data_IF_668512387970
#
_entry.id   IF_668512387970
#
_cell.length_a   1.000
_cell.length_b   1.000
_cell.length_c   1.000
_cell.angle_alpha   90.00
_cell.angle_beta   90.00
_cell.angle_gamma   90.00
#
_symmetry.space_group_name_H-M   'P 1'
#
loop_
_entity.id
_entity.type
_entity.pdbx_description
1 polymer ?
#
# COMPACT_ATOMS: atom_id res chain seq x y z
N UNK A 1 -10.10 2.28 -1.07
CA UNK A 1 -9.95 3.34 -0.52
C UNK A 1 -9.42 4.65 -1.49
N UNK A 2 -10.13 5.83 -1.78
CA UNK A 2 -9.26 6.65 -3.05
C UNK A 2 -8.25 7.09 -1.93
N UNK A 3 -7.04 7.58 -2.40
CA UNK A 3 -5.98 8.68 -2.17
C UNK A 3 -5.44 9.44 -3.15
N UNK A 4 -5.85 10.62 -2.26
CA UNK A 4 -5.44 12.02 -3.03
C UNK A 4 -4.01 12.01 -3.40
N UNK A 5 -2.83 12.27 -4.13
CA UNK A 5 -1.65 12.44 -4.09
C UNK A 5 -1.42 14.10 -4.20
N UNK A 6 -2.31 14.92 -3.09
CA UNK A 6 -2.09 16.42 -3.28
C UNK A 6 -0.78 16.55 -2.60
N UNK A 7 0.01 17.21 -3.72
CA UNK A 7 1.73 17.69 -2.94
C UNK A 7 2.26 16.94 -3.05
N UNK A 8 2.57 15.61 -3.63
CA UNK A 8 3.91 14.66 -4.21
C UNK A 8 3.78 15.05 -5.76
N UNK A 9 4.91 15.38 -6.43
CA UNK A 9 5.45 15.66 -7.68
C UNK A 9 5.71 13.71 -8.22
N UNK A 10 4.65 13.80 -9.12
CA UNK A 10 4.71 12.41 -9.82
C UNK A 10 6.26 12.54 -10.55
N UNK A 11 7.25 12.05 -10.64
CA UNK A 11 8.82 12.35 -11.78
C UNK A 11 8.69 11.36 -12.61
N UNK A 12 7.46 10.47 -13.19
CA UNK A 12 7.42 9.97 -14.01
C UNK A 12 7.32 10.37 -15.38
N UNK A 13 8.03 10.29 -16.38
CA UNK A 13 8.06 10.13 -17.98
C UNK A 13 6.87 9.77 -18.43
N UNK A 14 5.76 10.26 -18.99
CA UNK A 14 4.43 10.08 -19.24
C UNK A 14 4.56 10.12 -21.08
N UNK A 15 4.28 9.27 -21.28
CA UNK A 15 4.36 8.83 -22.98
C UNK A 15 3.00 8.87 -23.67
N UNK A 16 2.77 9.19 -24.65
CA UNK A 16 2.15 9.49 -25.72
C UNK A 16 0.32 10.02 -25.20
N UNK A 17 0.83 11.28 -24.20
CA UNK A 17 -0.21 12.64 -24.10
C UNK A 17 -0.82 13.02 -25.39
N UNK A 18 -1.82 13.51 -25.64
CA UNK A 18 -2.47 13.90 -26.91
C UNK A 18 -1.65 15.59 -26.55
N UNK A 19 -1.28 15.72 -27.94
CA UNK A 19 -1.13 17.26 -28.02
C UNK A 19 -1.74 18.36 -28.38
N UNK A 20 -1.73 19.09 -27.01
CA UNK A 20 -2.65 20.09 -26.39
C UNK A 20 -1.23 21.15 -26.59
N UNK A 21 -1.28 22.23 -27.09
CA UNK A 21 -0.44 23.11 -27.18
C UNK A 21 -0.22 24.18 -25.88
N UNK A 22 1.20 24.54 -25.56
CA UNK A 22 1.73 25.66 -25.07
C UNK A 22 1.16 25.81 -23.90
N UNK A 23 0.99 25.44 -22.38
CA UNK A 23 1.05 26.41 -21.56
C UNK A 23 2.27 25.80 -20.62
N UNK A 24 3.59 26.80 -20.40
CA UNK A 24 4.15 26.64 -19.28
C UNK A 24 3.44 26.40 -18.28
N UNK A 25 3.48 25.75 -17.22
CA UNK A 25 2.79 25.60 -16.15
C UNK A 25 3.02 23.53 -16.15
N UNK A 26 4.34 23.44 -14.83
CA UNK A 26 4.54 22.17 -14.57
C UNK A 26 3.50 21.80 -13.64
N UNK A 27 2.25 21.18 -14.23
CA UNK A 27 1.24 21.04 -13.62
C UNK A 27 1.08 19.47 -13.89
N UNK A 28 2.00 18.94 -13.05
CA UNK A 28 1.94 17.50 -12.38
C UNK A 28 0.42 17.25 -12.48
N UNK A 29 0.01 16.94 -12.87
CA UNK A 29 -1.26 16.34 -12.70
C UNK A 29 -1.75 14.67 -11.43
N UNK A 30 -2.34 15.58 -10.57
CA UNK A 30 -2.28 14.49 -8.95
C UNK A 30 -3.32 13.25 -9.75
N UNK A 31 -2.63 12.40 -9.90
CA UNK A 31 -3.21 11.28 -10.35
C UNK A 31 -3.00 10.17 -9.14
N UNK A 32 -4.58 9.87 -8.50
CA UNK A 32 -4.95 8.97 -7.07
C UNK A 32 -4.69 7.87 -7.37
N UNK A 33 -3.73 7.42 -6.45
CA UNK A 33 -3.76 5.58 -6.34
C UNK A 33 -4.93 5.28 -5.85
N UNK A 34 -4.85 4.24 -6.71
CA UNK A 34 -6.15 3.45 -6.36
C UNK A 34 -6.18 1.95 -5.89
N UNK A 35 -6.54 1.70 -4.32
CA UNK A 35 -6.42 0.63 -3.81
C UNK A 35 -7.50 -0.33 -4.15
N UNK A 36 -6.95 -1.72 -4.40
CA UNK A 36 -8.10 -2.62 -5.25
C UNK A 36 -8.11 -3.96 -4.36
N UNK A 37 -8.53 -5.01 -4.96
CA UNK A 37 -9.03 -5.80 -3.72
C UNK A 37 -7.21 -6.69 -3.34
N UNK A 38 -6.58 -6.75 -3.74
CA UNK A 38 -4.79 -7.20 -3.71
C UNK A 38 -4.80 -6.05 -2.12
N UNK A 39 -4.63 -4.50 -2.78
CA UNK A 39 -4.16 -3.72 -1.41
C UNK A 39 -5.37 -3.82 -0.19
N UNK A 40 -6.32 -4.36 -0.40
CA UNK A 40 -7.19 -4.62 0.51
C UNK A 40 -6.65 -5.63 1.46
N UNK A 41 -6.24 -6.89 1.07
CA UNK A 41 -5.72 -8.27 1.31
C UNK A 41 -4.01 -7.76 1.95
N UNK A 42 -3.83 -7.07 1.62
CA UNK A 42 -2.18 -6.67 2.19
C UNK A 42 -2.20 -5.40 3.21
N UNK A 43 -3.64 -4.52 3.24
CA UNK A 43 -3.86 -4.02 4.47
C UNK A 43 -4.63 -4.91 5.53
N UNK A 44 -5.09 -6.06 5.30
CA UNK A 44 -5.78 -6.73 6.40
C UNK A 44 -4.53 -7.35 7.11
N UNK A 45 -3.46 -8.02 6.48
CA UNK A 45 -2.18 -8.52 6.90
C UNK A 45 -1.03 -7.62 7.28
N UNK A 46 -1.15 -6.57 7.03
CA UNK A 46 -0.40 -5.46 7.26
C UNK A 46 -0.89 -5.13 8.96
N UNK A 47 -2.28 -4.67 9.07
CA UNK A 47 -3.10 -4.36 10.41
C UNK A 47 -2.98 -5.94 11.63
N UNK A 48 -3.07 -7.15 10.57
CA UNK A 48 -2.36 -8.04 11.46
C UNK A 48 -1.51 -7.99 12.20
N UNK A 49 0.01 -8.00 11.33
CA UNK A 49 1.01 -8.13 11.51
C UNK A 49 1.18 -6.77 12.72
N UNK A 50 1.14 -5.77 12.67
CA UNK A 50 1.23 -4.29 13.76
C UNK A 50 0.23 -5.40 14.89
N UNK A 51 -0.82 -5.65 14.59
CA UNK A 51 -1.51 -6.08 16.21
C UNK A 51 -0.75 -7.70 17.05
N UNK A 52 0.42 -8.08 16.57
CA UNK A 52 1.05 -9.23 17.09
C UNK A 52 1.85 -8.09 17.90
N UNK A 53 2.27 -7.32 17.43
CA UNK A 53 3.15 -5.68 18.34
C UNK A 53 2.49 -5.38 19.45
N UNK A 54 1.39 -4.89 19.45
CA UNK A 54 0.29 -3.81 20.41
C UNK A 54 -0.92 -4.02 20.51
N UNK A 55 -0.94 -5.40 19.66
CA UNK A 55 -2.58 -5.97 20.21
C UNK A 55 -3.63 -4.22 20.83
N UNK A 56 -3.68 -3.48 19.63
CA UNK A 56 -4.93 -2.51 19.63
C UNK A 56 -4.89 -1.35 18.32
N UNK A 57 -6.06 -2.06 17.34
CA UNK A 57 -6.77 -1.66 16.45
C UNK A 57 -6.62 -0.59 16.40
N UNK A 58 -6.95 0.60 17.19
CA UNK A 58 -6.83 2.15 16.82
C UNK A 58 -5.33 2.14 16.76
N UNK A 59 -4.30 1.55 17.18
CA UNK A 59 -3.07 2.14 16.89
C UNK A 59 -3.01 1.49 15.37
N UNK A 60 -2.92 0.50 14.90
CA UNK A 60 -2.48 -0.27 13.75
C UNK A 60 -3.25 0.69 12.61
N UNK A 61 -4.31 0.84 12.88
CA UNK A 61 -4.86 1.84 11.77
C UNK A 61 -4.45 3.07 12.19
N UNK A 62 -4.08 3.91 12.72
CA UNK A 62 -3.56 5.14 12.78
C UNK A 62 -2.12 5.25 12.27
N UNK A 63 -1.38 3.90 12.50
CA UNK A 63 0.00 3.78 12.32
C UNK A 63 -0.29 3.13 10.54
N UNK A 64 -1.32 2.79 9.94
CA UNK A 64 -1.19 2.35 8.94
C UNK A 64 -1.24 3.62 7.68
N UNK A 65 -2.64 4.58 8.46
CA UNK A 65 -2.93 5.79 7.61
C UNK A 65 -2.03 6.75 7.81
N UNK A 66 -1.17 6.78 8.91
CA UNK A 66 0.64 7.22 8.92
C UNK A 66 1.41 7.12 8.18
N UNK A 67 1.66 5.60 7.94
CA UNK A 67 2.55 5.41 6.77
C UNK A 67 2.31 5.36 5.72
N UNK A 68 0.83 5.82 4.80
CA UNK A 68 0.55 5.84 3.60
C UNK A 68 1.24 6.99 3.05
N UNK A 69 2.02 7.93 3.61
CA UNK A 69 2.59 9.21 2.95
C UNK A 69 3.52 8.94 2.53
N UNK A 70 4.33 7.85 3.24
CA UNK A 70 5.74 7.05 3.05
C UNK A 70 5.72 6.03 1.92
N UNK A 71 5.01 5.51 1.63
CA UNK A 71 4.59 4.27 1.05
C UNK A 71 4.26 4.94 -0.47
N UNK A 72 3.47 6.14 -0.69
CA UNK A 72 3.42 7.28 -1.75
C UNK A 72 4.26 7.48 -2.34
N UNK A 73 5.22 8.18 -1.34
CA UNK A 73 6.52 8.60 -1.80
C UNK A 73 7.63 7.54 -2.25
N UNK A 74 7.40 6.55 -1.85
CA UNK A 74 7.99 4.91 -2.11
C UNK A 74 7.71 4.77 -3.59
N UNK A 75 6.76 5.02 -3.68
CA UNK A 75 6.05 5.11 -5.26
C UNK A 75 6.59 5.82 -6.34
N UNK A 76 6.40 6.92 -5.92
CA UNK A 76 6.97 8.15 -6.75
C UNK A 76 8.85 8.04 -7.20
N UNK A 77 9.42 7.50 -5.98
CA UNK A 77 10.60 7.47 -6.18
C UNK A 77 11.16 5.74 -7.03
N UNK A 78 10.07 4.68 -6.60
CA UNK A 78 10.51 3.84 -7.54
C UNK A 78 10.27 4.20 -8.82
N UNK A 79 9.01 4.94 -9.53
CA UNK A 79 9.01 5.18 -10.96
C UNK A 79 9.73 6.31 -11.28
N UNK A 80 10.61 6.79 -10.94
CA UNK A 80 11.22 8.11 -11.21
C UNK A 80 12.36 7.78 -12.50
N UNK A 81 12.21 8.44 -13.66
CA UNK A 81 12.96 8.04 -14.54
C UNK A 81 12.19 7.12 -15.74
N UNK A 82 11.16 6.82 -15.30
CA UNK A 82 10.26 5.60 -16.24
C UNK A 82 9.31 6.21 -16.76
N UNK A 83 9.87 5.16 -18.23
CA UNK A 83 8.48 6.04 -19.11
C UNK A 83 7.08 4.71 -19.27
N UNK A 84 6.36 5.76 -19.28
CA UNK A 84 4.47 4.94 -18.36
C UNK A 84 3.80 5.58 -19.71
N UNK A 85 3.49 4.41 -20.22
CA UNK A 85 2.00 4.77 -20.98
C UNK A 85 1.11 5.32 -20.05
N UNK A 86 0.44 6.22 -20.72
CA UNK A 86 -1.06 7.30 -19.95
C UNK A 86 -2.15 6.42 -19.76
N UNK A 87 -2.09 5.11 -20.53
CA UNK A 87 -3.40 4.54 -20.07
C UNK A 87 -3.09 3.30 -19.36
N UNK A 88 -1.71 3.06 -19.17
CA UNK A 88 -1.16 2.48 -17.87
C UNK A 88 -1.10 2.44 -16.57
N UNK A 89 -0.82 3.65 -16.46
CA UNK A 89 0.06 4.62 -15.31
C UNK A 89 -0.99 4.43 -13.57
N UNK A 90 -2.37 4.52 -14.24
CA UNK A 90 -3.11 3.96 -12.60
C UNK A 90 -3.10 2.92 -12.10
N UNK A 91 -2.67 1.37 -12.73
CA UNK A 91 -2.52 0.26 -13.20
C UNK A 91 -1.04 -0.15 -12.43
N UNK A 92 0.28 0.90 -12.91
CA UNK A 92 1.34 0.85 -12.40
C UNK A 92 1.92 1.63 -10.95
N UNK A 93 0.60 2.55 -11.20
CA UNK A 93 1.36 2.65 -9.51
C UNK A 93 0.26 2.13 -8.67
N UNK A 94 -0.83 1.50 -8.78
CA UNK A 94 -1.54 0.76 -7.80
C UNK A 94 -0.69 -0.55 -7.73
N UNK A 95 0.41 -1.04 -8.66
CA UNK A 95 1.15 -2.32 -8.33
C UNK A 95 2.15 -2.15 -8.02
N UNK A 96 2.70 -0.88 -8.38
CA UNK A 96 4.36 -0.22 -7.46
C UNK A 96 3.33 -0.42 -6.04
N UNK A 97 2.58 0.59 -5.56
CA UNK A 97 2.20 0.28 -4.23
C UNK A 97 1.75 -0.59 -3.87
N UNK A 98 1.31 -1.61 -3.96
CA UNK A 98 0.81 -2.83 -3.71
C UNK A 98 2.11 -3.81 -3.19
N UNK A 99 3.39 -3.81 -4.49
CA UNK A 99 4.40 -4.27 -4.33
C UNK A 99 5.35 -3.19 -2.59
N UNK A 100 5.42 -2.07 -2.77
CA UNK A 100 5.52 -1.44 -1.44
C UNK A 100 5.50 -2.17 -0.06
N UNK A 101 3.80 -1.93 0.04
CA UNK A 101 3.33 -2.36 1.07
C UNK A 101 3.07 -4.01 1.58
N UNK A 102 3.41 -5.19 0.49
CA UNK A 102 3.70 -6.24 0.26
C UNK A 102 5.27 -6.29 1.19
N UNK A 103 6.08 -5.50 1.14
CA UNK A 103 7.68 -5.62 1.69
C UNK A 103 7.56 -4.92 3.24
N UNK A 104 6.82 -4.34 2.90
CA UNK A 104 6.56 -3.99 4.77
C UNK A 104 5.82 -5.12 5.60
N UNK A 105 4.93 -5.57 4.99
CA UNK A 105 4.44 -6.42 5.71
C UNK A 105 5.17 -8.25 6.03
N UNK A 106 6.62 -8.08 4.81
CA UNK A 106 7.45 -9.17 4.79
C UNK A 106 8.53 -8.78 5.89
N UNK A 107 9.24 -7.69 5.84
CA UNK A 107 9.83 -6.93 6.64
C UNK A 107 9.12 -6.76 8.84
N UNK A 108 7.82 -6.62 8.71
CA UNK A 108 6.94 -7.02 9.83
C UNK A 108 7.38 -8.99 10.47
N UNK A 109 6.91 -9.78 9.38
CA UNK A 109 7.35 -11.15 9.27
C UNK A 109 8.53 -11.15 9.82
N UNK A 110 10.02 -10.67 9.25
CA UNK A 110 11.09 -11.41 9.29
C UNK A 110 11.61 -10.38 11.16
N UNK A 111 10.49 -9.32 11.34
CA UNK A 111 11.19 -9.07 12.84
C UNK A 111 10.26 -9.73 13.61
N UNK A 112 9.17 -10.31 13.64
CA UNK A 112 8.80 -10.71 14.56
C UNK A 112 9.44 -12.05 14.50
N UNK A 113 9.71 -13.04 13.31
CA UNK A 113 10.68 -14.34 13.22
C UNK A 113 11.90 -14.36 14.07
N UNK A 114 12.15 -12.95 14.04
CA UNK A 114 13.92 -12.88 15.03
C UNK A 114 13.31 -12.54 16.52
N UNK A 115 12.31 -11.91 16.93
CA UNK A 115 12.29 -11.03 18.35
C UNK A 115 11.23 -12.54 18.96
N UNK A 116 10.75 -13.51 18.30
CA UNK A 116 9.83 -14.58 18.80
C UNK A 116 10.88 -16.05 19.06
N UNK A 117 11.99 -15.64 17.68
CA UNK A 117 12.83 -16.64 17.85
C UNK A 117 11.84 -17.90 17.06
N UNK A 118 10.82 -17.74 16.07
CA UNK A 118 10.37 -19.21 15.89
C UNK A 118 10.54 -18.60 14.16
N UNK A 119 9.60 -19.57 13.63
CA UNK A 119 9.82 -20.02 11.89
C UNK A 119 8.77 -18.95 11.54
N UNK A 120 8.62 -18.61 10.20
CA UNK A 120 7.71 -17.87 9.07
C UNK A 120 5.92 -18.81 9.59
N UNK A 121 6.72 -20.01 9.22
CA UNK A 121 4.72 -20.66 9.65
C UNK A 121 4.07 -20.40 11.06
N UNK A 122 4.92 -20.04 12.18
CA UNK A 122 4.06 -19.19 13.41
C UNK A 122 3.89 -18.35 13.45
N UNK A 123 4.42 -17.34 12.60
CA UNK A 123 4.23 -15.95 12.49
C UNK A 123 3.36 -15.78 11.45
N UNK A 124 2.78 -16.43 10.51
CA UNK A 124 1.58 -16.37 9.23
C UNK A 124 0.80 -16.82 9.97
N UNK A 125 0.61 -18.18 10.60
CA UNK A 125 -0.57 -18.19 11.42
C UNK A 125 -0.89 -17.79 12.94
N UNK A 126 -0.46 -17.13 13.41
CA UNK A 126 -0.93 -16.03 14.57
C UNK A 126 -1.40 -14.77 13.43
N UNK A 127 -0.85 -14.54 12.91
CA UNK A 127 -1.59 -13.34 11.78
C UNK A 127 -2.75 -13.84 11.22
N UNK A 128 -2.82 -14.90 11.01
CA UNK A 128 -4.35 -15.23 10.19
C UNK A 128 -5.22 -15.40 10.96
N UNK A 129 -5.00 -15.84 12.72
CA UNK A 129 -6.15 -15.68 13.47
C UNK A 129 -6.55 -14.72 13.78
N UNK A 130 -5.48 -13.46 13.73
CA UNK A 130 -5.76 -12.23 14.05
C UNK A 130 -6.64 -11.34 12.91
N UNK A 131 -6.41 -11.88 11.53
CA UNK A 131 -6.98 -11.54 10.32
C UNK A 131 -8.52 -11.92 10.94
N UNK A 132 -8.85 -13.69 10.84
CA UNK A 132 -10.19 -13.96 11.41
C UNK A 132 -10.91 -13.24 12.70
N UNK A 133 -10.28 -12.89 13.68
CA UNK A 133 -10.85 -12.10 14.82
C UNK A 133 -10.91 -10.39 14.22
N UNK A 134 -10.62 -9.98 13.27
CA UNK A 134 -10.75 -8.67 13.20
C UNK A 134 -11.74 -8.99 12.45
N UNK A 135 -11.59 -9.29 11.11
CA UNK A 135 -12.38 -9.05 9.97
C UNK A 135 -13.01 -10.33 9.58
N UNK A 136 -13.60 -11.14 10.60
CA UNK A 136 -14.72 -11.93 10.13
C UNK A 136 -15.80 -11.51 9.50
N UNK A 137 -16.48 -12.17 8.27
CA UNK A 137 -17.49 -11.89 7.56
C UNK A 137 -18.85 -12.32 8.98
N UNK A 138 -19.90 -11.37 9.28
CA UNK A 138 -20.71 -12.06 10.03
C UNK A 138 -21.76 -13.35 9.48
N UNK A 139 -21.60 -13.84 9.82
CA UNK A 139 -22.64 -15.17 9.38
C UNK A 139 -24.32 -14.10 9.17
N UNK A 140 -24.64 -14.12 8.13
CA UNK A 140 -25.75 -13.69 8.24
C UNK A 140 -27.21 -14.87 9.09
N UNK A 141 -27.75 -13.89 9.92
CA UNK A 141 -28.45 -14.82 11.03
C UNK A 141 -29.47 -15.42 10.07
N UNK A 142 -29.73 -16.80 9.80
CA UNK A 142 -30.64 -17.63 9.13
C UNK A 142 -32.23 -17.13 9.65
#
# INVERSE_FOLDING_TARGET
MKISISGIPLLAELTDLPDSGTSTETGQKDVPIHEDDISTVLWQRWIACYMLYDWNLSHADSAYLSNKCTWVQKVCRRLEGTAIDAASLEGVLTDTFNHILLEDVEDFIETHMKVWKCDRMTVEFQAAKVIAEIFTVKPQAK
#
